data_IF_600058113898
#
_entry.id   IF_600058113898
#
_cell.length_a   1.000
_cell.length_b   1.000
_cell.length_c   1.000
_cell.angle_alpha   90.00
_cell.angle_beta   90.00
_cell.angle_gamma   90.00
#
_symmetry.space_group_name_H-M   'P 1'
#
loop_
_entity.id
_entity.type
_entity.pdbx_description
1 polymer ?
#
# COMPACT_ATOMS: atom_id res chain seq x y z
N UNK A 1 -17.27 76.24 -2.66
CA UNK A 1 -17.16 75.45 -3.38
C UNK A 1 -16.63 74.24 -3.05
N UNK A 2 -17.15 73.08 -3.59
CA UNK A 2 -16.63 71.91 -3.23
C UNK A 2 -15.31 71.18 -4.03
N UNK A 3 -14.46 70.53 -3.47
CA UNK A 3 -14.89 68.92 -4.24
C UNK A 3 -13.76 68.03 -3.15
N UNK A 4 -14.26 66.93 -2.61
CA UNK A 4 -13.84 65.83 -1.86
C UNK A 4 -13.33 65.43 -3.45
N UNK A 5 -11.90 64.48 -2.93
CA UNK A 5 -11.56 62.91 -3.54
C UNK A 5 -10.51 62.37 -2.77
N UNK A 6 -11.95 61.66 -2.32
CA UNK A 6 -11.38 60.04 -1.19
C UNK A 6 -11.28 59.01 -2.21
N UNK A 7 -9.79 58.66 -2.32
CA UNK A 7 -9.60 57.61 -3.43
C UNK A 7 -9.57 55.65 -2.48
N UNK A 8 -10.56 55.46 -3.23
CA UNK A 8 -10.72 54.06 -2.80
C UNK A 8 -10.37 53.08 -2.97
N UNK A 9 -9.18 52.95 -2.42
CA UNK A 9 -8.28 51.62 -2.40
C UNK A 9 -8.73 50.63 -2.04
N UNK A 10 -9.94 49.63 -2.78
CA UNK A 10 -10.32 48.41 -2.97
C UNK A 10 -9.02 47.67 -3.24
N UNK A 11 -9.51 46.73 -1.41
CA UNK A 11 -8.37 45.58 -1.10
C UNK A 11 -8.63 44.68 -2.10
N UNK A 12 -7.96 44.12 -3.22
CA UNK A 12 -8.17 43.12 -4.06
C UNK A 12 -7.89 41.90 -3.02
N UNK A 13 -8.68 40.86 -2.50
CA UNK A 13 -8.83 39.69 -1.83
C UNK A 13 -7.78 38.89 -2.20
N UNK A 14 -6.77 38.28 -1.79
CA UNK A 14 -5.56 37.68 -2.24
C UNK A 14 -6.41 36.09 -2.14
N UNK A 15 -6.30 35.52 -3.02
CA UNK A 15 -6.99 34.25 -3.48
C UNK A 15 -6.10 33.25 -3.16
N UNK A 16 -6.53 32.44 -1.72
CA UNK A 16 -5.76 31.41 -0.51
C UNK A 16 -4.86 30.61 -1.35
N UNK A 17 -4.22 30.71 -0.43
CA UNK A 17 -3.20 29.34 -1.13
C UNK A 17 -3.52 28.11 -1.12
N UNK A 18 -3.34 27.05 -1.92
CA UNK A 18 -4.03 26.22 -2.15
C UNK A 18 -2.84 24.83 -1.32
N UNK A 19 -2.95 24.62 0.23
CA UNK A 19 -2.04 24.03 1.32
C UNK A 19 -3.00 22.67 1.28
N UNK A 20 -2.50 21.59 -0.35
CA UNK A 20 -2.77 20.51 -0.32
C UNK A 20 -2.50 19.41 0.71
N UNK A 21 -1.23 19.74 0.83
CA UNK A 21 -0.55 18.42 1.87
C UNK A 21 -1.42 18.83 3.44
N UNK A 22 -1.76 19.72 3.59
CA UNK A 22 -2.71 20.30 4.80
C UNK A 22 -3.66 19.74 4.82
N UNK A 23 -4.64 19.51 3.67
CA UNK A 23 -5.73 18.71 3.62
C UNK A 23 -5.73 17.47 4.28
N UNK A 24 -7.03 17.26 5.22
CA UNK A 24 -7.55 16.32 6.20
C UNK A 24 -7.54 14.77 5.67
N UNK A 25 -8.09 14.77 4.35
CA UNK A 25 -7.67 13.55 3.83
C UNK A 25 -6.28 13.33 2.82
N UNK A 26 -5.44 14.16 2.66
CA UNK A 26 -3.86 13.66 2.66
C UNK A 26 -3.31 13.90 3.60
N UNK A 27 -3.42 13.92 4.76
CA UNK A 27 -2.22 13.79 5.99
C UNK A 27 -2.83 12.46 6.37
N UNK A 28 -4.48 12.15 6.35
CA UNK A 28 -4.82 11.26 6.71
C UNK A 28 -3.88 9.73 5.91
N UNK A 29 -4.41 10.31 4.37
CA UNK A 29 -3.57 8.70 3.73
C UNK A 29 -2.50 8.98 3.89
N UNK A 30 -1.14 10.09 3.77
CA UNK A 30 -0.31 10.12 4.24
C UNK A 30 0.45 8.88 5.55
N UNK A 31 -0.38 9.45 6.62
CA UNK A 31 -0.27 8.36 7.78
C UNK A 31 -0.96 6.76 7.91
N UNK A 32 -2.00 6.76 6.68
CA UNK A 32 -1.77 5.58 6.43
C UNK A 32 -1.03 5.06 5.73
N UNK A 33 -0.32 5.32 4.83
CA UNK A 33 0.72 4.87 3.86
C UNK A 33 2.20 4.73 5.03
N UNK A 34 2.45 5.53 6.05
CA UNK A 34 3.50 5.34 6.72
C UNK A 34 3.34 4.50 7.62
N UNK A 35 2.32 3.91 7.99
CA UNK A 35 1.53 3.07 9.37
C UNK A 35 1.38 3.46 10.50
N UNK A 36 0.91 5.17 10.26
CA UNK A 36 1.00 5.96 11.42
C UNK A 36 -0.57 5.63 12.07
N UNK A 37 -0.52 6.29 13.47
CA UNK A 37 -2.05 6.57 13.86
C UNK A 37 -2.61 7.76 13.12
N UNK A 38 -3.93 6.97 13.15
CA UNK A 38 -4.93 8.38 12.31
C UNK A 38 -6.64 9.03 12.64
N UNK A 39 -6.97 9.38 12.84
CA UNK A 39 -7.94 9.66 13.05
C UNK A 39 -9.62 9.71 11.25
N UNK A 40 -9.99 8.18 11.19
CA UNK A 40 -11.06 8.29 10.35
C UNK A 40 -11.90 9.55 9.75
N UNK A 41 -12.52 8.77 9.22
CA UNK A 41 -13.33 10.30 8.38
C UNK A 41 -14.54 10.14 9.31
N UNK A 42 -14.93 9.44 9.79
CA UNK A 42 -16.02 8.54 10.51
C UNK A 42 -15.63 8.95 12.21
N UNK A 43 -14.62 9.35 12.26
CA UNK A 43 -13.98 9.83 13.90
C UNK A 43 -12.94 8.61 14.11
N UNK A 44 -13.59 7.68 13.77
CA UNK A 44 -12.77 6.46 14.55
C UNK A 44 -11.04 6.53 14.51
N UNK A 45 -10.38 6.19 15.55
CA UNK A 45 -8.71 6.48 15.69
C UNK A 45 -8.42 4.52 15.36
N UNK A 46 -7.27 4.70 14.30
CA UNK A 46 -7.05 3.64 13.53
C UNK A 46 -5.47 3.93 14.39
N UNK A 47 -5.20 2.65 14.84
CA UNK A 47 -3.93 2.94 15.70
C UNK A 47 -2.79 2.33 14.61
N UNK A 48 -0.94 3.06 15.14
CA UNK A 48 -0.26 2.37 14.40
C UNK A 48 -0.07 1.31 14.16
N UNK A 49 0.45 0.69 13.19
CA UNK A 49 0.77 -0.73 12.91
C UNK A 49 2.05 -0.83 13.46
N UNK A 50 1.68 -2.36 14.08
CA UNK A 50 2.85 -2.59 15.30
C UNK A 50 2.86 -4.26 14.51
N UNK A 51 4.61 -4.74 14.38
CA UNK A 51 5.11 -5.67 13.29
C UNK A 51 4.90 -6.77 14.66
N UNK A 52 3.97 -7.76 13.98
CA UNK A 52 3.82 -9.00 14.87
C UNK A 52 4.21 -10.06 13.84
N UNK A 53 4.89 -10.96 14.77
CA UNK A 53 5.38 -12.38 13.87
C UNK A 53 4.14 -13.15 13.67
N UNK A 54 4.17 -13.64 11.80
CA UNK A 54 3.17 -14.43 11.54
C UNK A 54 3.53 -15.35 11.63
N UNK A 55 2.87 -16.39 11.81
CA UNK A 55 2.94 -17.73 11.74
C UNK A 55 1.57 -18.19 11.06
N UNK A 56 2.33 -18.50 9.78
CA UNK A 56 1.43 -19.31 8.78
C UNK A 56 1.23 -20.65 8.69
N UNK A 57 0.07 -20.70 8.31
CA UNK A 57 -0.70 -22.08 8.47
C UNK A 57 -1.26 -22.92 7.46
N UNK A 58 0.34 -22.29 6.51
CA UNK A 58 0.31 -23.10 5.42
C UNK A 58 1.13 -24.19 5.24
N UNK A 59 0.13 -25.25 4.64
CA UNK A 59 0.94 -26.60 4.32
C UNK A 59 3.16 -26.37 3.65
N UNK A 60 3.14 -25.24 3.21
CA UNK A 60 4.69 -25.16 3.06
C UNK A 60 5.11 -24.39 4.21
N UNK A 61 4.79 -24.20 5.14
CA UNK A 61 4.92 -23.06 6.47
C UNK A 61 5.58 -21.92 6.52
N UNK A 62 5.05 -21.26 5.37
CA UNK A 62 6.18 -20.02 5.08
C UNK A 62 6.66 -19.39 6.44
N UNK A 63 6.78 -19.41 7.42
CA UNK A 63 7.59 -18.53 8.18
C UNK A 63 8.73 -19.30 8.90
N UNK A 64 8.80 -20.74 8.42
CA UNK A 64 9.59 -21.12 8.71
C UNK A 64 11.49 -20.96 7.53
N UNK A 65 11.11 -20.26 6.42
CA UNK A 65 11.95 -19.75 5.25
C UNK A 65 11.95 -18.36 5.65
N UNK A 66 10.63 -17.31 5.97
CA UNK A 66 10.88 -15.93 6.43
C UNK A 66 10.82 -15.72 8.16
N UNK A 67 11.60 -16.18 9.11
CA UNK A 67 11.98 -16.03 10.37
C UNK A 67 11.62 -14.41 10.57
N UNK A 68 11.06 -14.39 11.96
CA UNK A 68 10.69 -13.18 12.58
C UNK A 68 11.40 -12.32 12.61
N UNK A 69 12.59 -12.19 12.32
CA UNK A 69 13.72 -11.23 12.49
C UNK A 69 13.36 -10.86 10.75
N UNK A 70 13.23 -11.34 9.91
CA UNK A 70 13.63 -10.77 8.38
C UNK A 70 12.10 -10.42 7.81
N UNK A 71 10.91 -11.51 8.62
CA UNK A 71 9.71 -10.94 8.37
C UNK A 71 9.95 -9.09 9.17
N UNK A 72 10.05 -8.73 10.31
CA UNK A 72 10.30 -7.47 10.93
C UNK A 72 11.32 -6.46 10.19
N UNK A 73 12.05 -7.04 9.35
CA UNK A 73 13.18 -6.10 8.53
C UNK A 73 12.05 -6.03 6.93
N UNK A 74 11.40 -6.59 6.73
CA UNK A 74 10.62 -6.52 5.46
C UNK A 74 9.54 -5.48 5.54
N UNK A 75 8.87 -5.90 7.13
CA UNK A 75 7.63 -4.64 7.66
C UNK A 75 8.06 -3.44 7.27
N UNK A 76 9.12 -3.41 8.33
CA UNK A 76 10.04 -2.35 8.39
C UNK A 76 10.39 -1.46 7.28
N UNK A 77 10.92 -2.11 5.89
CA UNK A 77 11.39 -1.59 4.86
C UNK A 77 10.19 -0.97 3.84
N UNK A 78 8.75 -1.60 3.95
CA UNK A 78 7.96 -1.28 3.54
C UNK A 78 7.76 -0.26 3.82
N UNK A 79 6.85 0.25 5.64
CA UNK A 79 6.45 1.17 5.73
C UNK A 79 7.54 2.77 5.71
N UNK A 80 8.61 2.31 5.82
CA UNK A 80 9.80 3.53 5.42
C UNK A 80 10.02 4.03 4.06
N UNK A 81 8.67 3.21 2.80
CA UNK A 81 8.77 3.84 1.63
C UNK A 81 7.89 5.25 1.53
N UNK A 82 7.27 5.53 2.50
CA UNK A 82 6.44 7.16 2.71
C UNK A 82 5.49 7.23 2.01
N UNK A 83 5.10 6.87 0.94
CA UNK A 83 4.18 6.89 -0.17
C UNK A 83 4.30 5.84 -1.02
N UNK A 84 2.61 5.96 -1.17
CA UNK A 84 1.86 5.09 -1.95
C UNK A 84 2.67 4.23 -3.55
N UNK A 85 3.51 5.59 -4.11
CA UNK A 85 3.69 4.81 -4.84
C UNK A 85 5.26 3.31 -5.35
N UNK A 86 5.60 4.49 -4.06
CA UNK A 86 6.98 3.17 -3.90
C UNK A 86 6.59 2.18 -3.25
N UNK A 87 5.72 1.92 -2.14
CA UNK A 87 5.14 1.08 -1.77
C UNK A 87 4.55 0.05 -2.79
N UNK A 88 3.72 0.17 -3.41
CA UNK A 88 3.30 -0.42 -4.94
C UNK A 88 4.42 -0.93 -5.82
N UNK A 89 5.60 -0.17 -5.77
CA UNK A 89 6.27 -0.57 -6.84
C UNK A 89 7.34 -1.52 -6.24
N UNK A 90 7.43 -1.10 -4.85
CA UNK A 90 8.27 -2.50 -3.79
C UNK A 90 7.39 -4.25 -3.80
N UNK A 91 6.03 -4.15 -3.96
CA UNK A 91 5.19 -5.03 -3.73
C UNK A 91 4.90 -5.69 -5.41
N UNK A 92 5.45 -4.89 -6.49
CA UNK A 92 5.45 -5.58 -8.06
C UNK A 92 6.83 -6.07 -7.65
N UNK A 93 7.83 -5.89 -7.08
CA UNK A 93 9.30 -6.38 -7.48
C UNK A 93 9.68 -7.90 -6.57
N UNK A 94 8.18 -8.06 -6.03
CA UNK A 94 8.28 -9.49 -4.70
C UNK A 94 7.17 -10.17 -5.64
N UNK A 95 6.45 -9.49 -6.96
CA UNK A 95 4.48 -10.52 -7.78
C UNK A 95 5.69 -10.64 -9.17
N UNK A 96 5.61 -11.93 -9.33
CA UNK A 96 5.53 -12.79 -10.35
C UNK A 96 4.18 -12.85 -11.16
N UNK A 97 4.13 -12.54 -12.47
CA UNK A 97 3.15 -12.92 -13.03
C UNK A 97 3.30 -13.95 -14.08
N UNK A 98 2.54 -15.63 -13.91
CA UNK A 98 2.84 -16.58 -14.56
C UNK A 98 2.06 -16.92 -15.53
N UNK A 99 2.10 -17.15 -16.56
CA UNK A 99 1.17 -17.66 -17.72
C UNK A 99 0.67 -19.05 -16.84
N UNK A 100 -0.85 -19.38 -17.21
CA UNK A 100 -1.26 -20.12 -16.79
C UNK A 100 -1.17 -22.12 -18.04
N UNK A 101 -0.26 -22.22 -17.14
CA UNK A 101 0.41 -23.69 -17.96
C UNK A 101 -0.61 -25.02 -18.35
N UNK A 102 -2.00 -24.89 -17.83
CA UNK A 102 -2.72 -25.91 -18.19
C UNK A 102 -4.24 -25.35 -18.09
N UNK A 103 -4.78 -25.11 -19.59
CA UNK A 103 -6.48 -24.96 -19.95
C UNK A 103 -6.93 -26.04 -20.02
N UNK A 104 -7.72 -26.54 -19.43
CA UNK A 104 -8.90 -27.78 -19.90
C UNK A 104 -9.81 -27.73 -20.83
N UNK A 105 -9.01 -27.92 -21.82
CA UNK A 105 -9.85 -28.34 -23.56
C UNK A 105 -11.30 -28.22 -23.45
N UNK A 106 -12.16 -27.14 -24.12
CA UNK A 106 -13.51 -27.45 -24.31
C UNK A 106 -14.64 -26.06 -23.87
N UNK A 107 -14.16 -25.22 -23.67
CA UNK A 107 -15.05 -24.12 -23.48
C UNK A 107 -14.23 -22.58 -24.02
N UNK A 108 -14.78 -23.01 -25.28
CA UNK A 108 -14.81 -21.61 -26.31
C UNK A 108 -14.85 -20.45 -25.34
N UNK A 109 -15.35 -19.99 -24.45
CA UNK A 109 -15.96 -18.98 -23.81
C UNK A 109 -15.99 -18.85 -22.12
N UNK A 110 -14.30 -19.28 -22.25
CA UNK A 110 -14.07 -19.46 -20.68
C UNK A 110 -13.44 -17.78 -20.20
N UNK A 111 -14.21 -17.25 -19.31
CA UNK A 111 -13.74 -16.19 -19.19
C UNK A 111 -13.14 -15.70 -17.49
N UNK A 112 -11.78 -16.97 -17.89
CA UNK A 112 -11.25 -17.39 -16.58
C UNK A 112 -9.58 -16.78 -16.97
N UNK A 113 -9.20 -16.42 -15.54
CA UNK A 113 -7.93 -15.58 -15.66
C UNK A 113 -6.84 -16.59 -16.60
N UNK A 114 -6.42 -15.77 -17.60
CA UNK A 114 -5.33 -16.26 -18.03
C UNK A 114 -3.98 -16.30 -17.54
N UNK A 115 -3.70 -16.00 -16.64
CA UNK A 115 -2.35 -15.47 -15.74
C UNK A 115 -2.71 -15.67 -13.81
N UNK A 116 -1.91 -16.28 -13.61
CA UNK A 116 -1.61 -16.69 -12.04
C UNK A 116 -0.31 -15.48 -11.33
N UNK A 117 -0.90 -15.20 -9.79
CA UNK A 117 0.68 -14.59 -9.33
C UNK A 117 1.45 -15.47 -8.45
N UNK A 118 2.38 -15.02 -8.62
CA UNK A 118 3.52 -15.97 -7.50
C UNK A 118 3.90 -14.87 -6.74
N UNK A 119 4.20 -14.99 -4.87
CA UNK A 119 4.51 -14.08 -4.04
C UNK A 119 5.87 -14.61 -3.97
N UNK A 120 7.29 -13.74 -3.80
CA UNK A 120 8.53 -14.09 -3.20
C UNK A 120 8.95 -13.28 -2.39
N UNK A 121 9.49 -13.60 -1.36
CA UNK A 121 10.68 -12.70 -0.43
C UNK A 121 11.39 -12.96 -0.18
N UNK A 122 12.82 -12.11 0.18
CA UNK A 122 14.36 -12.46 0.36
C UNK A 122 14.51 -13.15 1.69
N UNK A 123 14.65 -14.31 1.56
CA UNK A 123 15.42 -14.94 2.26
C UNK A 123 16.65 -14.59 3.39
N UNK A 124 17.21 -14.09 2.52
CA UNK A 124 18.43 -13.16 3.25
C UNK A 124 20.24 -13.63 3.01
N UNK A 125 20.05 -14.51 2.02
CA UNK A 125 21.47 -15.04 1.44
C UNK A 125 21.50 -14.33 -0.27
N UNK A 126 20.38 -13.34 -0.31
CA UNK A 126 20.35 -13.12 -1.63
C UNK A 126 19.69 -13.70 -2.64
N UNK A 127 18.91 -14.96 -2.22
CA UNK A 127 17.53 -15.46 -2.96
C UNK A 127 16.48 -15.16 -2.14
N UNK A 128 15.58 -15.23 -3.01
CA UNK A 128 13.46 -15.18 -2.73
C UNK A 128 13.68 -16.78 -2.84
N UNK A 129 12.44 -16.67 -1.92
CA UNK A 129 11.43 -17.88 -1.73
C UNK A 129 10.02 -17.39 -2.16
N UNK A 130 9.43 -18.64 -2.46
CA UNK A 130 8.00 -18.81 -2.99
C UNK A 130 7.50 -18.73 -1.25
N UNK A 131 6.30 -17.69 -1.24
CA UNK A 131 5.23 -17.83 0.19
C UNK A 131 3.91 -17.69 -0.40
N UNK A 132 2.90 -17.87 0.39
CA UNK A 132 1.91 -18.18 -0.18
C UNK A 132 0.99 -16.64 -0.08
N UNK A 133 -0.19 -16.57 -0.84
CA UNK A 133 -0.85 -15.31 -0.69
C UNK A 133 -0.78 -14.87 0.36
N UNK A 134 -1.34 -15.60 1.53
CA UNK A 134 -2.10 -15.69 2.77
C UNK A 134 -0.77 -14.17 3.97
N UNK A 135 0.29 -15.44 3.31
CA UNK A 135 1.13 -14.43 4.67
C UNK A 135 1.91 -13.24 4.21
N UNK A 136 2.11 -13.19 2.97
CA UNK A 136 2.12 -12.17 1.91
C UNK A 136 1.38 -10.76 2.26
N UNK A 137 0.19 -11.09 1.94
CA UNK A 137 -1.20 -10.37 3.03
C UNK A 137 -0.98 -10.02 4.38
N UNK A 138 -0.61 -10.54 4.81
CA UNK A 138 -0.56 -10.62 6.47
C UNK A 138 0.64 -9.83 6.54
N UNK A 139 2.02 -9.70 6.16
CA UNK A 139 2.77 -9.36 6.07
C UNK A 139 3.09 -7.81 5.85
N UNK A 140 2.01 -7.30 4.92
CA UNK A 140 2.31 -6.24 4.19
C UNK A 140 0.69 -5.41 4.45
N UNK A 141 -0.30 -6.23 5.60
CA UNK A 141 -1.35 -5.78 5.77
C UNK A 141 -2.71 -4.92 4.55
N UNK A 142 -1.98 -5.78 3.25
CA UNK A 142 -2.78 -5.40 2.40
C UNK A 142 -4.44 -6.40 2.22
N UNK A 143 -5.18 -5.82 1.59
CA UNK A 143 -6.23 -6.23 1.42
C UNK A 143 -6.72 -6.75 0.29
N UNK A 144 -7.60 -7.75 -0.25
CA UNK A 144 -7.60 -8.62 -1.46
C UNK A 144 -7.97 -7.63 -2.81
N UNK A 145 -8.74 -6.62 -2.55
CA UNK A 145 -8.97 -5.62 -3.64
C UNK A 145 -7.90 -4.91 -4.36
N UNK A 146 -6.57 -4.69 -3.72
CA UNK A 146 -5.68 -4.12 -3.68
C UNK A 146 -4.66 -4.94 -4.30
N UNK A 147 -4.80 -6.25 -4.64
CA UNK A 147 -3.66 -7.45 -5.34
C UNK A 147 -4.57 -7.60 -6.31
N UNK A 148 -6.40 -7.15 -6.72
CA UNK A 148 -6.17 -7.51 -8.20
C UNK A 148 -6.00 -6.66 -9.46
N UNK A 149 -5.33 -5.14 -8.92
CA UNK A 149 -4.93 -4.50 -9.72
C UNK A 149 -3.64 -4.83 -10.11
N UNK A 150 -2.75 -5.37 -9.15
CA UNK A 150 -1.54 -6.05 -9.78
C UNK A 150 -1.51 -7.15 -10.81
#
# INVERSE_FOLDING_TARGET
MSTHSSEDHQAVSKKRSRNVHLWKKNVRKAKKICGEAYIGATGKINNAKTFEPIICKCSKKCHNFIPDTKQKEIDKKFYDLSTYDLQTSFLFGLIKVINKKRTYKGTVNSDKRSFSREFYLPAGDGTEVKVCKMFFKELFSIQMVELQDF
#
